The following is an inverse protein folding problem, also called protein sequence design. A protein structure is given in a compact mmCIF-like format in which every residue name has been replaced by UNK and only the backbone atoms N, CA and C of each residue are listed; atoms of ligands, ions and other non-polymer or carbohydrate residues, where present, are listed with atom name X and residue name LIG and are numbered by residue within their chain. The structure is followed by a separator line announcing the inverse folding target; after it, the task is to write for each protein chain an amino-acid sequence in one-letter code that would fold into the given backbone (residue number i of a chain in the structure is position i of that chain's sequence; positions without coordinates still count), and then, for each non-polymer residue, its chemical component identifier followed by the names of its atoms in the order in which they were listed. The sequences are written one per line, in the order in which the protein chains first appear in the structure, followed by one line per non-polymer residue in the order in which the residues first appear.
data_IF_094265631428
#
_entry.id   IF_094265631428
#
_cell.length_a   1.000
_cell.length_b   1.000
_cell.length_c   1.000
_cell.angle_alpha   90.00
_cell.angle_beta   90.00
_cell.angle_gamma   90.00
#
_symmetry.space_group_name_H-M   'P 1'
#
loop_
_entity.id
_entity.type
_entity.pdbx_description
1 polymer ?
#
# COMPACT_ATOMS: atom_id res chain seq x y z
N UNK A 1 21.12 -10.12 18.90
CA UNK A 1 19.96 -9.35 18.77
C UNK A 1 19.13 -10.11 18.47
N UNK A 2 17.67 -10.21 19.00
CA UNK A 2 16.84 -10.76 18.40
C UNK A 2 15.82 -9.40 17.48
N UNK A 3 15.13 -9.54 16.50
CA UNK A 3 15.06 -8.65 16.20
C UNK A 3 13.82 -8.06 17.19
N UNK A 4 12.83 -8.93 17.64
CA UNK A 4 11.99 -8.36 18.87
C UNK A 4 12.66 -7.25 19.88
N UNK A 5 13.85 -7.34 20.51
CA UNK A 5 14.39 -6.51 21.42
C UNK A 5 14.85 -5.15 20.59
N UNK A 6 15.21 -5.18 19.44
CA UNK A 6 15.66 -4.02 18.59
C UNK A 6 14.37 -3.26 18.01
N UNK A 7 13.36 -3.95 17.67
CA UNK A 7 11.89 -3.17 17.63
C UNK A 7 11.97 -2.01 18.92
N UNK A 8 11.45 -2.93 20.24
CA UNK A 8 11.62 -2.48 21.50
C UNK A 8 12.67 -1.19 21.81
N UNK A 9 13.48 -1.46 21.75
CA UNK A 9 14.75 -0.40 22.18
C UNK A 9 14.54 0.54 21.15
N UNK A 10 14.08 0.31 20.19
CA UNK A 10 13.38 1.36 19.10
C UNK A 10 12.10 2.49 19.61
N UNK A 11 11.44 1.93 20.72
CA UNK A 11 10.58 1.82 21.24
C UNK A 11 8.55 1.57 20.44
N UNK A 12 9.05 0.62 19.17
CA UNK A 12 7.92 -0.51 19.08
C UNK A 12 7.36 -1.11 19.84
N UNK A 13 6.47 -1.40 20.13
CA UNK A 13 5.76 -2.73 20.71
C UNK A 13 5.15 -3.66 19.61
N UNK A 14 6.00 -4.65 20.21
CA UNK A 14 6.78 -5.54 18.58
C UNK A 14 5.74 -7.17 19.42
N UNK A 15 5.13 -7.52 19.37
CA UNK A 15 4.99 -9.34 19.09
C UNK A 15 5.29 -10.09 17.79
N UNK A 16 5.98 -11.28 18.45
CA UNK A 16 6.40 -11.88 17.44
C UNK A 16 5.64 -13.79 17.62
N UNK A 17 5.21 -13.97 16.54
CA UNK A 17 5.16 -15.20 16.56
C UNK A 17 5.75 -16.21 15.57
N UNK A 18 5.72 -17.59 15.81
CA UNK A 18 6.50 -18.53 15.26
C UNK A 18 5.73 -18.82 13.72
N UNK A 19 4.91 -18.71 13.41
CA UNK A 19 4.32 -19.43 12.23
C UNK A 19 2.89 -18.06 11.65
N UNK A 20 2.50 -18.80 10.50
CA UNK A 20 1.71 -17.92 10.11
C UNK A 20 0.03 -18.11 10.55
N UNK A 21 -0.30 -19.21 11.13
CA UNK A 21 -1.21 -19.83 12.29
C UNK A 21 -1.41 -18.79 13.60
N UNK A 22 -0.12 -18.85 14.05
CA UNK A 22 -0.52 -18.15 15.45
C UNK A 22 -0.13 -16.61 14.94
N UNK A 23 0.71 -15.73 14.22
CA UNK A 23 0.45 -14.53 13.62
C UNK A 23 -1.53 -14.20 13.37
N UNK A 24 -2.46 -14.96 12.35
CA UNK A 24 -3.12 -14.32 12.08
C UNK A 24 -4.76 -14.70 13.61
N UNK A 25 -4.29 -15.62 14.88
CA UNK A 25 -4.80 -15.87 15.29
C UNK A 25 -4.63 -14.40 16.32
N UNK A 26 -3.54 -14.28 16.36
CA UNK A 26 -3.71 -12.77 17.43
C UNK A 26 -3.80 -11.55 16.76
N UNK A 27 -3.71 -11.62 15.39
CA UNK A 27 -4.32 -10.33 14.63
C UNK A 27 -5.53 -10.44 14.91
N UNK A 28 -6.62 -11.09 14.41
CA UNK A 28 -7.99 -11.18 15.08
C UNK A 28 -8.99 -10.97 16.25
N UNK A 29 -7.47 -11.21 17.29
CA UNK A 29 -7.34 -10.40 18.86
C UNK A 29 -6.86 -8.99 18.94
N UNK A 30 -5.68 -8.80 18.05
CA UNK A 30 -5.55 -7.36 18.69
C UNK A 30 -5.55 -6.36 17.80
N UNK A 31 -4.96 -5.41 18.27
CA UNK A 31 -4.45 -3.98 16.82
C UNK A 31 -3.30 -3.77 17.00
N UNK A 32 -2.85 -4.06 15.20
CA UNK A 32 -1.90 -3.51 15.32
C UNK A 32 -1.45 -2.88 13.78
N UNK A 33 -0.50 -1.64 13.98
CA UNK A 33 -0.17 -0.31 13.67
C UNK A 33 0.36 -0.73 12.20
N UNK A 34 1.06 -2.11 12.52
CA UNK A 34 1.54 -2.38 11.02
C UNK A 34 2.22 -4.18 11.27
N UNK A 35 2.16 -4.44 10.01
CA UNK A 35 2.92 -6.01 10.28
C UNK A 35 3.77 -6.45 9.27
N UNK A 36 4.27 -7.36 10.43
CA UNK A 36 5.79 -7.52 9.54
C UNK A 36 5.65 -9.51 8.98
N UNK A 37 5.78 -9.75 8.07
CA UNK A 37 5.49 -10.91 7.32
C UNK A 37 6.85 -11.79 6.68
N UNK A 38 7.48 -12.98 7.20
CA UNK A 38 8.05 -13.46 6.34
C UNK A 38 7.56 -14.36 5.21
N UNK A 39 8.43 -14.21 4.17
CA UNK A 39 7.49 -15.16 3.29
C UNK A 39 7.32 -16.71 3.73
N UNK A 40 8.38 -17.27 3.65
CA UNK A 40 8.59 -18.33 4.10
C UNK A 40 8.48 -19.02 5.46
N UNK A 41 7.33 -19.16 6.06
CA UNK A 41 7.29 -19.21 7.39
C UNK A 41 6.31 -20.91 7.15
N UNK A 42 6.34 -21.70 8.36
CA UNK A 42 5.57 -22.95 8.53
C UNK A 42 4.31 -22.75 8.53
N UNK A 43 3.62 -24.01 8.35
CA UNK A 43 2.31 -23.98 8.50
C UNK A 43 1.69 -22.94 7.10
N UNK A 44 1.70 -21.44 7.61
CA UNK A 44 0.88 -20.72 6.49
C UNK A 44 2.19 -19.94 6.29
N UNK A 45 2.08 -19.77 5.14
CA UNK A 45 2.95 -18.66 4.49
C UNK A 45 2.67 -17.39 4.54
N UNK A 46 3.79 -16.38 4.42
CA UNK A 46 3.30 -15.02 4.69
C UNK A 46 2.32 -14.24 3.71
N UNK A 47 2.09 -14.81 2.67
CA UNK A 47 1.15 -14.61 1.50
C UNK A 47 -0.15 -15.10 1.47
N UNK A 48 -0.66 -16.23 2.57
CA UNK A 48 -1.49 -16.57 2.67
C UNK A 48 -2.10 -15.82 3.86
N UNK A 49 -1.03 -15.77 4.73
CA UNK A 49 -1.78 -15.25 5.78
C UNK A 49 -2.02 -13.23 5.33
N UNK A 50 -1.18 -12.90 4.59
CA UNK A 50 -1.58 -11.48 4.58
C UNK A 50 -2.71 -11.28 3.80
N UNK A 51 -3.27 -12.42 2.80
CA UNK A 51 -4.75 -12.20 2.16
C UNK A 51 -6.12 -12.53 3.26
N UNK A 52 -5.23 -13.59 4.02
CA UNK A 52 -6.59 -13.79 5.32
C UNK A 52 -6.46 -12.26 5.94
N UNK A 53 -5.48 -11.41 6.34
CA UNK A 53 -5.55 -10.17 7.07
C UNK A 53 -6.16 -9.07 6.07
N UNK A 54 -6.01 -8.99 4.86
CA UNK A 54 -6.73 -8.35 3.96
C UNK A 54 -8.17 -8.79 3.93
N UNK A 55 -8.95 -9.77 4.16
CA UNK A 55 -10.17 -10.18 4.89
C UNK A 55 -10.65 -9.50 5.52
N UNK A 56 -9.78 -9.54 6.62
CA UNK A 56 -10.62 -8.28 7.92
C UNK A 56 -10.01 -6.90 8.10
N UNK A 57 -9.01 -6.57 7.59
CA UNK A 57 -8.27 -5.70 7.33
C UNK A 57 -7.53 -4.66 6.03
N UNK A 58 -8.14 -4.23 5.12
CA UNK A 58 -7.55 -3.90 4.11
C UNK A 58 -6.80 -2.65 4.28
N UNK A 59 -6.50 -1.83 5.27
CA UNK A 59 -5.37 -1.09 5.75
C UNK A 59 -4.68 -0.95 6.38
N UNK A 60 -4.48 -1.99 7.52
CA UNK A 60 -3.17 -2.37 8.15
C UNK A 60 -1.96 -2.52 7.14
N UNK A 61 -1.39 -1.79 7.35
CA UNK A 61 0.31 -1.93 6.12
C UNK A 61 1.11 -2.95 6.59
N UNK A 62 1.74 -3.65 5.61
CA UNK A 62 2.20 -5.32 5.16
C UNK A 62 3.60 -5.04 4.56
N UNK A 63 4.57 -5.15 5.41
CA UNK A 63 6.12 -5.30 4.67
C UNK A 63 6.21 -6.89 4.65
N UNK A 64 6.74 -7.35 3.61
CA UNK A 64 7.31 -8.65 3.42
C UNK A 64 8.61 -8.69 3.58
N UNK A 65 9.33 -9.58 4.58
CA UNK A 65 10.41 -10.47 4.27
C UNK A 65 10.83 -11.36 3.08
N UNK A 66 11.69 -11.30 2.62
CA UNK A 66 11.58 -12.25 1.45
C UNK A 66 13.43 -12.71 0.89
N UNK A 67 13.64 -14.26 0.51
CA UNK A 67 14.68 -14.35 -0.42
C UNK A 67 14.91 -13.78 -1.20
N UNK A 68 16.10 -13.79 -2.20
CA UNK A 68 16.53 -12.78 -3.10
C UNK A 68 15.98 -13.63 -4.40
N UNK A 69 15.52 -14.65 -4.43
CA UNK A 69 15.47 -15.90 -5.75
C UNK A 69 14.09 -15.38 -6.01
N UNK A 70 13.26 -15.28 -5.76
CA UNK A 70 11.18 -15.62 -5.72
C UNK A 70 10.94 -13.81 -6.61
N UNK A 71 11.23 -13.86 -7.67
CA UNK A 71 10.58 -12.59 -8.51
C UNK A 71 9.48 -12.65 -8.43
N UNK A 72 8.63 -13.86 -8.51
CA UNK A 72 7.05 -14.35 -9.02
C UNK A 72 6.34 -13.92 -7.42
N UNK A 73 6.73 -14.30 -6.08
CA UNK A 73 6.22 -14.12 -5.11
C UNK A 73 6.36 -12.75 -4.90
N UNK A 74 7.35 -11.80 -5.10
CA UNK A 74 7.20 -10.27 -5.20
C UNK A 74 5.73 -9.89 -5.94
N UNK A 75 5.52 -10.11 -7.09
CA UNK A 75 4.59 -9.79 -7.91
C UNK A 75 3.32 -10.49 -7.37
N UNK A 76 3.15 -11.80 -6.73
CA UNK A 76 1.74 -11.93 -5.72
C UNK A 76 2.00 -11.20 -4.42
N UNK A 77 2.50 -10.48 -3.99
CA UNK A 77 2.23 -10.14 -2.64
C UNK A 77 2.01 -8.47 -3.03
N UNK A 78 2.68 -8.13 -4.12
CA UNK A 78 1.72 -7.01 -4.75
C UNK A 78 0.07 -7.16 -4.98
N UNK A 79 0.29 -7.54 -5.62
CA UNK A 79 -1.41 -8.20 -5.95
C UNK A 79 -2.21 -8.73 -4.37
N UNK A 80 -1.40 -9.06 -3.43
CA UNK A 80 -2.50 -9.16 -2.45
C UNK A 80 -2.35 -7.50 -1.42
N UNK A 81 -1.76 -6.54 -1.93
CA UNK A 81 -1.16 -4.99 -1.32
C UNK A 81 -0.44 -5.09 -0.44
N UNK A 82 0.73 -5.75 -0.39
CA UNK A 82 1.64 -5.01 0.31
C UNK A 82 2.40 -3.65 0.73
N UNK A 83 3.23 -3.30 1.25
CA UNK A 83 3.26 -1.67 1.31
C UNK A 83 4.93 -1.69 1.41
N UNK A 84 5.49 -2.64 1.33
CA UNK A 84 6.86 -2.89 0.86
C UNK A 84 7.17 -3.96 0.90
N UNK A 85 8.45 -4.77 0.48
CA UNK A 85 9.43 -5.79 0.57
C UNK A 85 10.87 -5.59 0.86
N UNK A 86 11.43 -6.30 1.94
CA UNK A 86 12.62 -6.33 1.92
C UNK A 86 13.38 -7.86 1.97
N UNK A 87 14.38 -7.78 1.01
CA UNK A 87 14.99 -8.73 0.41
C UNK A 87 16.16 -9.25 1.70
N UNK A 88 16.31 -10.39 1.97
CA UNK A 88 17.11 -11.16 2.95
C UNK A 88 18.60 -11.54 2.08
N UNK A 89 19.62 -10.95 2.71
CA UNK A 89 19.68 -10.49 3.95
C UNK A 89 19.57 -8.96 4.29
N UNK A 90 19.17 -7.90 5.18
CA UNK A 90 18.88 -7.09 5.67
C UNK A 90 19.53 -6.58 6.93
N UNK A 91 19.49 -5.14 7.05
CA UNK A 91 19.72 -4.27 8.48
C UNK A 91 18.64 -4.58 9.13
N UNK A 92 19.01 -4.16 10.65
CA UNK A 92 17.47 -3.97 11.32
C UNK A 92 17.72 -2.36 11.38
N UNK A 93 18.43 -1.71 10.51
CA UNK A 93 18.10 -0.58 10.64
C UNK A 93 17.48 0.13 9.29
N UNK A 94 17.37 -0.92 8.33
CA UNK A 94 16.79 -0.41 6.98
C UNK A 94 15.85 -1.07 7.46
N UNK A 95 14.93 -2.18 8.38
CA UNK A 95 13.74 -2.31 8.79
C UNK A 95 13.31 -1.64 9.48
N UNK A 96 13.57 -0.44 10.13
CA UNK A 96 13.31 0.15 10.99
C UNK A 96 12.86 1.39 10.11
N UNK A 97 13.95 2.05 9.46
CA UNK A 97 13.79 3.02 8.82
C UNK A 97 12.48 2.83 7.85
N UNK A 98 12.33 1.84 7.44
CA UNK A 98 11.22 1.45 6.02
C UNK A 98 9.50 1.18 7.02
N UNK A 99 9.55 0.75 8.04
CA UNK A 99 8.56 0.69 9.38
C UNK A 99 8.07 2.18 9.56
N UNK A 100 9.20 3.32 9.95
CA UNK A 100 8.81 4.50 10.05
C UNK A 100 8.37 5.37 9.32
N UNK A 101 9.07 5.16 8.07
CA UNK A 101 8.61 5.95 7.02
C UNK A 101 7.26 5.13 6.53
N UNK A 102 6.66 4.41 6.64
CA UNK A 102 5.50 3.75 6.89
C UNK A 102 4.11 4.14 7.70
N UNK A 103 4.66 4.03 8.77
CA UNK A 103 3.90 4.62 10.19
C UNK A 103 3.87 6.21 10.31
N UNK A 104 4.96 7.01 9.68
CA UNK A 104 4.88 7.99 9.55
C UNK A 104 3.87 8.37 7.89
N UNK A 105 3.67 8.00 7.18
CA UNK A 105 2.95 8.33 6.16
C UNK A 105 1.23 7.74 6.44
N UNK A 106 0.97 7.09 7.59
CA UNK A 106 -0.23 6.56 8.00
C UNK A 106 -0.58 7.38 9.44
N UNK A 107 0.22 7.97 10.00
CA UNK A 107 0.54 9.01 11.11
C UNK A 107 0.54 10.40 11.14
N UNK A 108 0.46 10.91 9.44
CA UNK A 108 1.33 12.05 9.11
C UNK A 108 0.36 12.73 8.24
N UNK A 109 -0.79 12.53 8.34
CA UNK A 109 -1.91 12.77 7.88
C UNK A 109 -3.12 13.78 8.42
N UNK A 110 -1.77 14.93 8.71
CA UNK A 110 -2.49 16.28 9.58
C UNK A 110 -2.02 17.73 9.82
N UNK A 111 -1.77 17.53 8.37
CA UNK A 111 -1.45 19.22 7.37
C UNK A 111 -2.55 19.42 6.75
N UNK A 112 -2.96 20.38 6.34
CA UNK A 112 -3.94 21.31 5.31
C UNK A 112 -3.87 19.84 4.23
N UNK A 113 -4.70 18.86 3.88
CA UNK A 113 -5.10 17.68 3.57
C UNK A 113 -6.58 17.80 2.87
N UNK A 114 -5.86 17.63 1.42
CA UNK A 114 -7.34 17.32 0.48
C UNK A 114 -8.10 15.72 1.03
N UNK A 115 -9.42 15.63 1.82
CA UNK A 115 -9.75 14.81 2.42
C UNK A 115 -10.68 14.10 1.79
N UNK A 116 -11.42 15.13 0.56
CA UNK A 116 -12.14 14.41 -0.52
C UNK A 116 -11.57 15.05 -1.76
N UNK A 117 -11.58 13.53 -2.60
CA UNK A 117 -11.56 14.41 -4.22
C UNK A 117 -13.19 13.90 -4.49
N UNK A 118 -14.43 14.43 -5.87
CA UNK A 118 -14.66 14.19 -6.73
C UNK A 118 -14.79 13.74 -7.25
N UNK A 119 -14.35 12.97 -8.35
CA UNK A 119 -13.87 12.25 -9.71
C UNK A 119 -14.87 11.68 -10.67
N UNK A 120 -15.20 12.44 -11.52
CA UNK A 120 -16.83 11.93 -12.47
C UNK A 120 -17.98 11.56 -11.36
N UNK A 121 -18.51 10.38 -11.53
CA UNK A 121 -19.29 9.90 -10.48
C UNK A 121 -18.60 9.61 -8.93
N UNK A 122 -17.64 9.53 -8.81
CA UNK A 122 -16.81 8.87 -7.60
C UNK A 122 -16.90 10.31 -6.69
N UNK A 123 -16.77 9.82 -5.46
CA UNK A 123 -16.49 10.34 -4.00
C UNK A 123 -15.23 9.74 -3.65
N UNK A 124 -13.82 9.94 -3.69
CA UNK A 124 -12.67 9.41 -2.83
C UNK A 124 -12.46 10.04 -1.20
N UNK A 125 -12.91 9.53 -0.56
CA UNK A 125 -12.40 9.84 0.84
C UNK A 125 -11.18 9.04 1.17
N UNK A 126 -9.67 10.04 1.28
CA UNK A 126 -8.35 10.20 1.71
C UNK A 126 -8.27 9.77 2.82
N UNK A 127 -8.88 10.21 3.20
CA UNK A 127 -8.87 9.70 5.40
C UNK A 127 -9.43 8.31 5.20
N UNK A 128 -10.39 8.26 5.03
CA UNK A 128 -11.40 6.50 5.17
C UNK A 128 -10.24 5.55 3.99
N UNK A 129 -10.10 6.17 3.59
CA UNK A 129 -9.49 5.48 2.36
C UNK A 129 -10.57 4.80 1.34
N UNK A 130 -11.53 5.18 1.07
CA UNK A 130 -13.20 4.40 0.62
C UNK A 130 -12.97 5.38 -0.74
N UNK A 131 -13.56 4.43 -1.70
CA UNK A 131 -13.87 4.81 -3.02
C UNK A 131 -15.73 4.13 -3.34
N UNK A 132 -16.11 5.63 -4.09
CA UNK A 132 -17.71 5.33 -3.50
C UNK A 132 -18.36 6.02 -4.82
N UNK A 133 -19.29 4.79 -5.32
CA UNK A 133 -20.23 5.66 -6.74
C UNK A 133 -21.37 5.16 -6.20
N UNK A 134 -22.30 5.99 -6.51
CA UNK A 134 -23.98 5.44 -6.00
C UNK A 134 -23.90 4.88 -4.72
N UNK A 135 -24.46 3.29 -4.16
CA UNK A 135 -24.73 2.86 -3.05
C UNK A 135 -23.61 2.10 -3.00
N UNK A 136 -22.35 1.88 -3.74
CA UNK A 136 -21.57 1.08 -3.58
C UNK A 136 -19.71 1.80 -3.08
N UNK A 137 -19.69 1.31 -1.87
CA UNK A 137 -18.48 1.03 -1.08
C UNK A 137 -17.15 0.62 -1.24
N UNK A 138 -15.73 0.79 -1.61
CA UNK A 138 -14.69 0.22 -2.02
C UNK A 138 -13.90 0.56 -1.52
N UNK A 139 -13.17 -0.32 -0.91
CA UNK A 139 -11.91 -0.24 0.58
C UNK A 139 -10.54 0.09 -0.55
N UNK A 140 -10.38 0.51 -0.32
CA UNK A 140 -8.68 0.35 -0.62
C UNK A 140 -7.47 0.31 -0.04
N UNK A 141 -6.86 -0.21 -0.59
CA UNK A 141 -5.39 -0.30 0.21
C UNK A 141 -4.64 0.72 0.28
N UNK A 142 -3.63 0.79 1.94
CA UNK A 142 -2.79 2.44 1.32
C UNK A 142 -2.78 2.69 0.27
N UNK A 143 -1.98 2.12 0.17
CA UNK A 143 -0.81 2.02 -2.07
C UNK A 143 -1.86 2.78 -2.68
N UNK A 144 -2.44 1.78 -2.43
CA UNK A 144 -4.09 2.11 -3.92
C UNK A 144 -4.60 3.62 -3.75
N UNK A 145 -4.78 3.84 -2.31
CA UNK A 145 -5.30 5.72 -2.11
C UNK A 145 -4.24 6.24 -1.99
N UNK A 146 -2.89 6.39 -1.86
CA UNK A 146 -2.29 6.77 -1.98
C UNK A 146 -1.93 7.35 -3.58
N UNK A 147 -1.67 6.24 -4.03
CA UNK A 147 -1.34 6.71 -5.56
C UNK A 147 -2.65 7.05 -6.22
N UNK A 148 -3.85 6.33 -5.97
CA UNK A 148 -4.99 7.42 -6.96
C UNK A 148 -5.12 8.84 -6.19
N UNK A 149 -4.66 9.54 -5.08
CA UNK A 149 -4.58 10.76 -4.20
C UNK A 149 -3.66 11.41 -5.48
N UNK A 150 -2.33 10.87 -5.62
CA UNK A 150 -1.40 11.62 -6.53
C UNK A 150 -1.75 11.76 -7.74
N UNK A 151 -2.29 10.58 -8.60
CA UNK A 151 -3.06 10.95 -10.08
C UNK A 151 -4.52 11.91 -9.86
N UNK A 152 -5.33 12.01 -8.36
CA UNK A 152 -5.85 13.08 -8.88
C UNK A 152 -5.31 14.21 -8.56
N UNK A 153 -4.16 14.77 -7.83
CA UNK A 153 -3.31 15.67 -7.64
C UNK A 153 -2.81 16.16 -9.12
N UNK A 154 -2.61 15.41 -10.11
CA UNK A 154 -2.12 15.43 -11.70
C UNK A 154 -3.03 15.39 -12.59
N UNK A 155 -4.28 15.17 -12.06
CA UNK A 155 -5.73 15.14 -13.18
C UNK A 155 -5.03 16.05 -14.35
N UNK A 156 -5.40 14.94 -15.57
CA UNK A 156 -5.24 15.75 -16.89
C UNK A 156 -3.71 16.04 -17.34
N UNK A 157 -2.73 15.72 -16.28
CA UNK A 157 -1.05 15.70 -16.37
C UNK A 157 -0.38 14.21 -16.60
N UNK A 158 0.55 14.18 -16.79
CA UNK A 158 1.29 13.26 -17.05
C UNK A 158 2.29 12.99 -15.50
N UNK A 159 1.42 12.06 -14.25
CA UNK A 159 2.57 11.78 -13.46
C UNK A 159 3.52 11.01 -13.57
N UNK A 160 4.91 11.46 -13.52
CA UNK A 160 5.75 10.88 -13.78
C UNK A 160 6.30 9.42 -13.37
N UNK A 161 6.70 8.02 -13.44
CA UNK A 161 6.67 7.17 -13.03
C UNK A 161 7.85 7.23 -11.65
N UNK A 162 9.10 7.85 -11.64
CA UNK A 162 9.71 8.08 -10.97
C UNK A 162 9.45 8.60 -10.12
N UNK A 163 8.79 9.76 -9.92
CA UNK A 163 8.12 11.08 -9.20
C UNK A 163 7.48 9.92 -8.39
N UNK A 164 6.57 9.25 -7.94
CA UNK A 164 5.60 8.38 -8.07
C UNK A 164 6.26 7.49 -6.88
N UNK A 165 6.87 6.85 -7.61
CA UNK A 165 7.98 5.64 -7.00
C UNK A 165 8.53 6.49 -5.99
N UNK A 166 9.06 7.39 -5.76
CA UNK A 166 9.60 7.94 -4.67
C UNK A 166 8.88 8.45 -3.87
N UNK A 167 8.05 9.07 -4.20
CA UNK A 167 6.54 9.60 -3.44
C UNK A 167 5.84 8.44 -2.66
N UNK A 168 5.90 7.39 -3.38
CA UNK A 168 4.47 6.63 -2.45
C UNK A 168 5.90 5.25 -1.96
N UNK A 169 6.51 4.57 -2.57
CA UNK A 169 7.68 4.00 -1.84
C UNK A 169 9.12 3.74 -1.53
N UNK A 170 9.51 5.56 -1.12
CA UNK A 170 10.95 5.50 -0.69
C UNK A 170 12.23 5.45 -1.89
N UNK A 171 11.98 4.32 -2.54
CA UNK A 171 13.01 4.11 -3.93
C UNK A 171 12.52 4.05 -4.78
N UNK A 172 13.10 3.74 -6.46
CA UNK A 172 12.72 4.06 -7.49
C UNK A 172 12.89 2.69 -8.09
N UNK A 173 13.73 1.60 -7.01
CA UNK A 173 14.04 0.08 -7.42
C UNK A 173 13.08 -0.50 -8.70
N UNK A 174 13.60 -1.46 -9.05
CA UNK A 174 13.08 -2.53 -10.30
C UNK A 174 11.71 -3.28 -9.73
N UNK A 175 11.46 -3.35 -8.28
CA UNK A 175 10.50 -4.06 -7.73
C UNK A 175 9.32 -3.50 -7.26
N UNK A 176 9.29 -1.97 -6.94
CA UNK A 176 8.40 -0.80 -6.70
C UNK A 176 7.75 -0.43 -8.01
N UNK A 177 8.73 -0.26 -9.51
CA UNK A 177 8.64 -0.14 -10.54
C UNK A 177 7.31 -1.16 -10.90
N UNK A 178 7.69 -1.82 -10.60
CA UNK A 178 6.95 -3.01 -11.59
C UNK A 178 5.23 -3.79 -9.95
N UNK A 179 5.41 -2.91 -9.16
CA UNK A 179 4.39 -2.60 -7.86
C UNK A 179 3.50 -1.73 -8.96
N UNK A 180 3.71 -0.73 -8.84
CA UNK A 180 3.14 0.68 -9.53
C UNK A 180 2.02 -0.25 -10.77
N UNK A 181 2.38 -1.29 -11.75
CA UNK A 181 1.73 -1.56 -12.25
C UNK A 181 0.79 -2.46 -12.22
N UNK A 182 0.77 -3.04 -10.95
CA UNK A 182 0.12 -4.04 -10.51
C UNK A 182 -0.93 -2.90 -10.01
N UNK A 183 -0.60 -1.89 -8.87
CA UNK A 183 -1.87 -1.17 -8.18
C UNK A 183 -2.47 0.17 -9.08
N UNK A 184 -2.06 0.50 -10.82
CA UNK A 184 -2.70 0.98 -12.07
C UNK A 184 -3.68 -0.23 -12.19
N UNK A 185 -3.40 -1.20 -12.54
CA UNK A 185 -4.34 -2.07 -12.75
C UNK A 185 -5.28 -2.68 -11.73
N UNK A 186 -5.45 -2.26 -10.40
CA UNK A 186 -6.21 -2.39 -9.80
C UNK A 186 -7.43 -1.12 -9.50
N UNK A 187 -6.69 -0.39 -9.50
CA UNK A 187 -7.57 1.13 -10.19
C UNK A 187 -8.08 1.72 -11.05
N UNK A 188 -7.67 1.41 -12.19
CA UNK A 188 -8.45 0.80 -13.75
C UNK A 188 -9.40 0.16 -13.23
N UNK A 189 -9.33 -1.10 -12.42
CA UNK A 189 -10.46 -2.06 -12.30
C UNK A 189 -12.00 -1.33 -11.70
N UNK A 190 -11.29 -0.72 -9.57
CA UNK A 190 -12.16 0.43 -9.08
C UNK A 190 -13.17 1.14 -9.72
N UNK A 191 -12.59 1.82 -10.79
CA UNK A 191 -12.82 3.32 -11.74
C UNK A 191 -13.58 2.52 -13.07
N UNK A 192 -13.97 1.42 -13.21
CA UNK A 192 -14.35 0.73 -14.49
C UNK A 192 -15.76 1.66 -14.60
N UNK A 193 -16.89 1.41 -13.24
CA UNK A 193 -17.66 1.78 -13.64
C UNK A 193 -18.34 3.06 -13.97
N UNK A 194 -17.44 4.36 -14.02
CA UNK A 194 -17.80 5.45 -14.82
C UNK A 194 -16.39 5.67 -16.16
N UNK A 195 -17.34 5.66 -17.20
CA UNK A 195 -16.90 5.73 -18.50
C UNK A 195 -16.09 6.68 -18.80
N UNK A 196 -16.15 8.16 -18.22
CA UNK A 196 -15.63 9.36 -18.21
C UNK A 196 -14.29 8.98 -17.66
N UNK A 197 -13.95 8.26 -17.21
CA UNK A 197 -12.49 7.90 -15.99
C UNK A 197 -11.90 7.11 -17.09
N UNK A 198 -10.14 7.69 -17.06
CA UNK A 198 -9.46 6.64 -17.68
C UNK A 198 -8.05 6.43 -16.61
N UNK A 199 -7.18 5.87 -16.90
CA UNK A 199 -5.68 5.88 -16.36
C UNK A 199 -5.26 5.50 -17.67
N UNK A 200 -4.14 5.80 -18.49
CA UNK A 200 -3.60 5.65 -19.37
C UNK A 200 -2.36 5.56 -19.22
N UNK A 201 -1.67 4.96 -19.83
CA UNK A 201 0.01 4.37 -20.00
C UNK A 201 0.20 5.63 -20.87
N UNK A 202 1.44 6.73 -20.12
CA UNK A 202 2.41 7.26 -21.24
C UNK A 202 3.91 6.64 -21.85
N UNK A 203 4.21 6.04 -22.43
CA UNK A 203 5.13 5.09 -23.06
C UNK A 203 6.33 5.91 -22.56
N UNK A 204 7.13 5.13 -21.82
CA UNK A 204 8.82 6.22 -21.55
C UNK A 204 8.81 7.26 -20.12
N UNK A 205 7.08 8.02 -19.61
CA UNK A 205 6.83 8.26 -18.80
C UNK A 205 6.34 8.59 -17.37
N UNK A 206 5.15 7.59 -18.08
CA UNK A 206 4.23 7.29 -16.63
C UNK A 206 3.10 7.23 -17.17
N UNK A 207 2.32 7.76 -16.24
CA UNK A 207 0.68 7.40 -16.02
C UNK A 207 -0.19 8.45 -16.43
N UNK A 208 -1.35 8.79 -16.88
CA UNK A 208 -2.28 9.93 -16.78
C UNK A 208 -3.64 9.28 -16.36
N UNK A 209 -4.21 10.32 -15.61
CA UNK A 209 -5.32 9.97 -14.64
C UNK A 209 -6.10 11.24 -15.87
N UNK A 210 -7.29 10.59 -16.67
CA UNK A 210 -8.11 11.55 -17.48
C UNK A 210 -9.27 11.22 -17.16
N UNK A 211 -10.22 12.37 -16.57
CA UNK A 211 -11.19 12.59 -15.67
C UNK A 211 -12.18 14.29 -16.27
N UNK A 212 -13.11 14.35 -16.17
CA UNK A 212 -13.63 15.42 -16.28
C UNK A 212 -13.27 16.08 -14.85
N UNK A 213 -13.43 17.65 -14.42
CA UNK A 213 -13.39 18.55 -13.84
C UNK A 213 -13.32 17.64 -12.71
N UNK A 214 -12.12 17.81 -11.50
CA UNK A 214 -12.06 17.09 -10.22
C UNK A 214 -12.21 18.28 -9.26
N UNK A 215 -13.43 17.83 -8.36
CA UNK A 215 -13.37 18.70 -6.95
C UNK A 215 -12.76 18.27 -5.90
N UNK A 216 -11.75 19.11 -5.43
CA UNK A 216 -10.79 18.65 -3.94
C UNK A 216 -11.55 19.74 -3.09
N UNK A 217 -12.11 18.41 -2.23
CA UNK A 217 -12.51 19.56 -0.45
C UNK A 217 -10.94 19.43 0.58
N UNK A 218 -10.93 20.20 1.37
CA UNK A 218 -9.21 20.58 2.39
C UNK A 218 -9.75 20.74 3.28
N UNK A 219 -9.95 20.38 4.58
CA UNK A 219 -10.07 19.90 5.60
C UNK A 219 -9.42 20.95 6.68
#
# INVERSE_FOLDING_TARGET
MLLREYLQAKGYNADLYPDGEAGYKAFLKGKYDLCVFDVMMPKKDGFALAQEVRTVNSEVPIIFLTAKSLKEDILEGFKIGADDYITKPFSMEELVFRIEAILRRVKGKKGKEITMYKIGKFTFDTQKQVLMIDDKTTKLTTKESELLSLLCAHVNEILERNFALKTIWIDDNYFNARSMDVYITKLRKHLKPDESIEIINIHGKGYKLIAPEIEAKVK
#
